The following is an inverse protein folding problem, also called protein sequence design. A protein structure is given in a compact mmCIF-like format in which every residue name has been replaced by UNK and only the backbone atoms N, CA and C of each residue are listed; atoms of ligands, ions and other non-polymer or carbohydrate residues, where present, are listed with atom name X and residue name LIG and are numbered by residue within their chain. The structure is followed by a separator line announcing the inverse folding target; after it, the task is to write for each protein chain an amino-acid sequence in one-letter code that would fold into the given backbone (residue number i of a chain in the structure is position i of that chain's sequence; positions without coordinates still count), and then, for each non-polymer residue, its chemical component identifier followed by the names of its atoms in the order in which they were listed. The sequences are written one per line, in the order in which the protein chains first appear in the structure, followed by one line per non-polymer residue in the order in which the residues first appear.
data_IF_926297467142
#
_entry.id   IF_926297467142
#
_cell.length_a   1.000
_cell.length_b   1.000
_cell.length_c   1.000
_cell.angle_alpha   90.00
_cell.angle_beta   90.00
_cell.angle_gamma   90.00
#
_symmetry.space_group_name_H-M   'P 1'
#
loop_
_entity.id
_entity.type
_entity.pdbx_description
1 polymer ?
#
# COMPACT_ATOMS: atom_id res chain seq x y z
N UNK A 1 6.33 8.59 -13.42
CA UNK A 1 5.24 8.34 -12.81
C UNK A 1 4.31 10.17 -12.85
N UNK A 2 3.89 10.53 -13.69
CA UNK A 2 3.62 11.42 -13.65
C UNK A 2 2.23 12.24 -12.80
N UNK A 3 1.49 13.31 -12.62
CA UNK A 3 0.17 13.63 -12.08
C UNK A 3 -0.74 13.06 -12.19
N UNK A 4 -0.95 12.72 -13.81
CA UNK A 4 -2.05 12.35 -14.20
C UNK A 4 -2.02 10.80 -14.13
N UNK A 5 -0.85 9.75 -14.15
CA UNK A 5 -0.70 8.85 -13.46
C UNK A 5 -1.44 8.91 -12.11
N UNK A 6 -0.89 9.39 -11.28
CA UNK A 6 -1.74 9.26 -9.94
C UNK A 6 -2.85 9.88 -9.90
N UNK A 7 -4.20 10.42 -10.76
CA UNK A 7 -5.31 10.76 -10.76
C UNK A 7 -5.60 9.55 -11.29
N UNK A 8 -5.25 8.62 -12.43
CA UNK A 8 -6.50 7.81 -12.75
C UNK A 8 -5.90 6.39 -11.73
N UNK A 9 -4.91 6.56 -11.70
CA UNK A 9 -4.77 5.98 -9.91
C UNK A 9 -5.71 5.63 -9.16
N UNK A 10 -6.33 6.69 -8.46
CA UNK A 10 -7.46 7.29 -8.14
C UNK A 10 -8.56 7.10 -8.26
N UNK A 11 -8.77 7.57 -9.74
CA UNK A 11 -10.20 6.97 -10.15
C UNK A 11 -10.61 5.33 -10.05
N UNK A 12 -9.31 4.68 -10.43
CA UNK A 12 -9.49 3.31 -10.53
C UNK A 12 -9.42 2.42 -9.38
N UNK A 13 -9.08 3.31 -8.36
CA UNK A 13 -9.07 2.96 -6.90
C UNK A 13 -10.36 3.66 -6.02
N UNK A 14 -11.14 4.18 -6.83
CA UNK A 14 -12.76 4.17 -6.55
C UNK A 14 -12.35 5.64 -5.44
N UNK A 15 -11.40 6.27 -5.34
CA UNK A 15 -11.00 7.06 -3.94
C UNK A 15 -10.55 6.48 -3.05
N UNK A 16 -10.21 5.13 -2.59
CA UNK A 16 -10.07 4.18 -1.50
C UNK A 16 -8.33 3.68 -1.73
N UNK A 17 -7.98 3.63 -0.26
CA UNK A 17 -6.58 2.54 0.10
C UNK A 17 -6.76 1.19 -0.73
N UNK A 18 -5.71 0.79 -1.38
CA UNK A 18 -5.23 -0.37 -2.22
C UNK A 18 -6.05 -1.85 -1.07
N UNK A 19 -5.50 -1.52 0.20
CA UNK A 19 -5.39 -3.00 1.57
C UNK A 19 -6.41 -2.21 2.05
N UNK A 20 -6.78 -1.11 2.68
CA UNK A 20 -7.84 -1.20 3.74
C UNK A 20 -8.79 -0.67 3.49
N UNK A 21 -9.13 -0.52 2.21
CA UNK A 21 -10.58 0.47 1.31
C UNK A 21 -11.00 1.31 2.26
N UNK A 22 -10.35 2.03 2.49
CA UNK A 22 -11.12 3.59 3.61
C UNK A 22 -10.56 4.37 2.59
N UNK A 23 -11.30 5.59 2.85
CA UNK A 23 -10.87 6.59 2.02
C UNK A 23 -9.59 7.66 1.81
N UNK A 24 -9.12 7.65 0.58
CA UNK A 24 -7.98 8.48 0.35
C UNK A 24 -8.69 10.27 0.67
N UNK A 25 -8.17 10.51 1.78
CA UNK A 25 -8.49 11.89 2.22
C UNK A 25 -7.67 13.42 1.29
N UNK A 26 -6.74 12.38 1.03
CA UNK A 26 -6.11 13.75 0.41
C UNK A 26 -4.76 12.88 -0.89
N UNK A 27 -5.45 12.86 -2.19
CA UNK A 27 -4.52 12.69 -3.15
C UNK A 27 -3.51 12.78 -3.25
N UNK A 28 -3.10 14.45 -3.20
CA UNK A 28 -1.47 15.20 -3.41
C UNK A 28 -1.09 15.24 -1.65
N UNK A 29 -1.87 15.22 -0.60
CA UNK A 29 -0.93 15.21 0.81
C UNK A 29 -0.09 14.28 0.83
N UNK A 30 0.81 13.97 1.99
CA UNK A 30 1.34 12.98 3.05
C UNK A 30 0.77 11.43 3.63
N UNK A 31 -0.69 11.74 3.09
CA UNK A 31 -1.25 10.46 3.41
C UNK A 31 -1.90 9.51 3.13
N UNK A 32 -1.60 9.63 1.22
CA UNK A 32 -1.86 9.24 -0.03
C UNK A 32 -0.39 9.13 -0.61
N UNK A 33 0.18 7.27 -0.22
CA UNK A 33 1.30 7.31 -0.86
C UNK A 33 1.36 6.12 -2.32
N UNK A 34 2.01 6.38 -3.12
CA UNK A 34 2.12 4.94 -4.59
C UNK A 34 3.22 4.07 -4.05
N UNK A 35 2.37 2.73 -3.76
CA UNK A 35 3.25 1.43 -3.50
C UNK A 35 3.50 1.41 -4.26
N UNK A 36 4.66 0.71 -4.31
CA UNK A 36 5.78 0.19 -5.74
C UNK A 36 7.02 -1.01 -5.02
N UNK A 37 7.01 -2.15 -6.27
CA UNK A 37 7.71 -3.10 -5.66
C UNK A 37 8.93 -2.30 -5.75
N UNK A 38 10.14 -3.23 -4.48
CA UNK A 38 11.42 -2.58 -4.14
C UNK A 38 12.49 -3.07 -5.30
N UNK A 39 11.80 -4.54 -6.12
CA UNK A 39 12.98 -5.61 -6.93
C UNK A 39 12.42 -4.56 -8.43
N UNK A 40 14.21 -4.13 -8.77
CA UNK A 40 13.89 -3.63 -10.43
C UNK A 40 12.99 -5.03 -11.13
N UNK A 41 12.43 -4.57 -12.34
CA UNK A 41 11.86 -5.39 -13.36
C UNK A 41 13.33 -5.26 -14.53
N UNK A 42 12.91 -6.03 -14.81
CA UNK A 42 13.62 -6.44 -16.66
C UNK A 42 13.63 -4.87 -17.07
N UNK A 43 14.38 -4.39 -17.50
CA UNK A 43 14.54 -2.90 -18.08
C UNK A 43 14.70 -2.16 -16.92
N UNK A 44 15.03 -2.34 -15.95
CA UNK A 44 14.65 -1.11 -14.72
C UNK A 44 13.76 -0.21 -14.46
N UNK A 45 12.48 -0.49 -15.07
CA UNK A 45 11.32 -0.24 -14.78
C UNK A 45 10.76 -0.82 -13.25
N UNK A 46 10.06 0.47 -12.31
CA UNK A 46 9.83 0.57 -11.04
C UNK A 46 8.15 -0.19 -11.48
N UNK A 47 7.45 -1.14 -10.73
CA UNK A 47 6.59 -1.78 -10.88
C UNK A 47 5.57 -1.36 -9.72
N UNK A 48 4.46 -0.53 -10.62
CA UNK A 48 3.69 0.63 -9.48
C UNK A 48 2.78 -0.56 -8.86
N UNK A 49 2.00 -1.15 -7.49
CA UNK A 49 1.19 -1.20 -6.90
C UNK A 49 -0.05 -0.72 -6.99
N UNK A 50 -0.26 0.29 -6.42
CA UNK A 50 -1.04 1.08 -6.11
C UNK A 50 -1.27 2.22 -4.83
N UNK A 51 -1.93 2.87 -5.16
CA UNK A 51 -2.04 3.99 -3.67
C UNK A 51 -2.76 3.22 -2.37
N UNK A 52 -1.95 3.82 -1.30
CA UNK A 52 -2.13 3.09 -0.19
C UNK A 52 -2.12 4.24 0.77
N UNK A 53 -2.80 4.43 1.82
CA UNK A 53 -2.87 5.33 3.02
C UNK A 53 -1.46 4.74 4.05
N UNK A 54 -1.12 5.94 4.61
CA UNK A 54 -0.09 5.87 5.43
C UNK A 54 0.68 4.76 5.89
N UNK A 55 -0.31 4.08 6.84
CA UNK A 55 -0.78 3.23 7.80
C UNK A 55 -0.03 2.06 7.27
N UNK A 56 -1.57 1.47 6.04
CA UNK A 56 -1.26 0.44 5.12
C UNK A 56 0.25 0.61 4.35
N UNK A 57 1.01 1.53 4.02
CA UNK A 57 1.88 1.88 3.29
C UNK A 57 3.22 1.51 3.96
N UNK A 58 3.48 2.28 5.54
CA UNK A 58 4.30 1.88 6.77
C UNK A 58 4.01 0.16 7.16
N UNK A 59 3.04 -0.64 7.08
CA UNK A 59 2.93 -1.72 7.50
C UNK A 59 3.89 -3.03 6.29
N UNK A 60 3.45 -2.71 5.07
CA UNK A 60 4.56 -3.13 4.21
C UNK A 60 5.99 -2.88 4.43
N UNK A 61 6.27 -1.61 4.19
CA UNK A 61 7.64 -1.41 4.58
C UNK A 61 7.95 -2.10 6.14
N UNK A 62 7.66 -1.94 7.28
CA UNK A 62 7.85 -2.42 8.51
C UNK A 62 8.12 -4.12 8.49
N UNK A 63 7.16 -4.87 7.47
CA UNK A 63 6.92 -5.91 7.07
C UNK A 63 8.35 -6.48 6.08
N UNK A 64 9.19 -5.58 5.50
CA UNK A 64 9.93 -5.14 4.38
C UNK A 64 9.34 -6.00 3.13
N UNK A 65 7.98 -5.72 2.65
CA UNK A 65 7.43 -6.31 1.41
C UNK A 65 7.55 -8.34 2.24
N UNK A 66 7.49 -8.43 2.76
CA UNK A 66 7.84 -10.08 3.33
C UNK A 66 6.28 -10.54 3.71
N UNK A 67 5.71 -11.23 2.44
CA UNK A 67 4.17 -11.80 2.96
C UNK A 67 4.33 -13.03 4.46
N UNK A 68 5.34 -13.74 4.82
CA UNK A 68 5.39 -14.54 5.53
C UNK A 68 5.62 -14.17 6.89
N UNK A 69 6.08 -12.78 7.28
CA UNK A 69 6.27 -11.60 8.19
C UNK A 69 4.74 -11.11 8.35
N UNK A 70 4.19 -10.71 7.34
CA UNK A 70 2.26 -10.29 7.34
C UNK A 70 1.65 -11.42 7.81
N UNK A 71 1.72 -12.59 6.97
CA UNK A 71 0.78 -14.12 7.94
C UNK A 71 1.07 -14.00 8.79
N UNK A 72 2.64 -14.12 9.69
CA UNK A 72 2.54 -14.50 10.96
C UNK A 72 2.33 -13.34 11.99
N UNK A 73 2.12 -12.10 11.24
CA UNK A 73 1.17 -10.70 12.21
C UNK A 73 -0.44 -11.21 12.14
N UNK A 74 -0.89 -11.76 11.32
CA UNK A 74 -2.22 -11.86 11.37
C UNK A 74 -2.73 -13.02 12.44
N UNK A 75 -1.59 -14.12 12.50
CA UNK A 75 -1.79 -15.78 13.73
C UNK A 75 -1.69 -14.71 14.85
N UNK A 76 -0.55 -13.91 15.37
CA UNK A 76 -0.27 -13.14 16.87
C UNK A 76 -1.26 -12.40 16.84
N UNK A 77 -2.07 -11.71 15.83
CA UNK A 77 -3.42 -10.65 16.66
C UNK A 77 -4.14 -12.03 17.10
N UNK A 78 -4.51 -13.11 15.89
CA UNK A 78 -5.78 -14.05 16.54
C UNK A 78 -5.81 -14.66 17.78
N UNK A 79 -4.34 -14.95 18.01
CA UNK A 79 -3.70 -15.78 19.40
C UNK A 79 -4.26 -14.40 20.51
N UNK A 80 -3.96 -13.02 20.24
CA UNK A 80 -3.91 -12.37 21.47
C UNK A 80 -5.30 -11.41 21.78
N UNK A 81 -6.14 -11.36 20.44
CA UNK A 81 -7.52 -10.45 20.72
C UNK A 81 -8.29 -10.66 21.87
N UNK A 82 -8.84 -9.90 22.65
CA UNK A 82 -9.21 -9.98 24.10
C UNK A 82 -10.87 -10.73 23.97
N UNK A 83 -10.97 -11.95 24.33
CA UNK A 83 -12.33 -12.27 24.93
C UNK A 83 -13.47 -11.31 24.81
#
# INVERSE_FOLDING_TARGET
MTIDDKINMYYEQDGKCGICKEPLKDIWGQHTHVDHCHTREEGGEMYVRGLLCMHCNRMLGGARDNIDILKEGIKWLEQHLPT
#
